data_IF_389396394609
#
_entry.id   IF_389396394609
#
_cell.length_a   1.000
_cell.length_b   1.000
_cell.length_c   1.000
_cell.angle_alpha   90.00
_cell.angle_beta   90.00
_cell.angle_gamma   90.00
#
_symmetry.space_group_name_H-M   'P 1'
#
loop_
_entity.id
_entity.type
_entity.pdbx_description
1 polymer ?
#
# COMPACT_ATOMS: atom_id res chain seq x y z
N UNK A 1 -59.15 -47.64 -10.97
CA UNK A 1 -59.78 -47.39 -12.52
C UNK A 1 -60.54 -46.06 -12.54
N UNK A 2 -60.52 -45.47 -13.85
CA UNK A 2 -61.09 -43.75 -14.13
C UNK A 2 -60.64 -42.92 -13.26
N UNK A 3 -60.15 -42.11 -14.11
CA UNK A 3 -59.47 -40.45 -13.75
C UNK A 3 -61.36 -39.78 -13.79
N UNK A 4 -61.42 -38.23 -13.30
CA UNK A 4 -62.11 -37.24 -14.01
C UNK A 4 -62.26 -36.04 -12.64
N UNK A 5 -61.88 -34.64 -12.62
CA UNK A 5 -61.74 -33.84 -14.29
C UNK A 5 -61.53 -32.54 -13.56
N UNK A 6 -60.39 -31.94 -13.27
CA UNK A 6 -60.37 -30.03 -13.47
C UNK A 6 -60.85 -29.28 -12.80
N UNK A 7 -60.27 -28.11 -12.70
CA UNK A 7 -60.82 -26.77 -12.65
C UNK A 7 -60.86 -26.21 -10.88
N UNK A 8 -60.76 -24.93 -10.37
CA UNK A 8 -60.48 -24.03 -9.45
C UNK A 8 -59.82 -23.59 -8.70
N UNK A 9 -58.70 -22.87 -8.21
CA UNK A 9 -58.80 -21.79 -8.93
C UNK A 9 -59.06 -20.61 -7.06
N UNK A 10 -58.10 -21.07 -6.05
CA UNK A 10 -58.18 -19.86 -5.38
C UNK A 10 -56.59 -19.58 -4.73
N UNK A 11 -56.40 -17.98 -5.21
CA UNK A 11 -55.20 -17.49 -4.75
C UNK A 11 -54.94 -17.50 -3.05
N UNK A 12 -53.64 -18.10 -3.10
CA UNK A 12 -52.80 -17.63 -1.95
C UNK A 12 -51.85 -16.67 -2.68
N UNK A 13 -51.90 -15.58 -2.73
CA UNK A 13 -50.85 -14.73 -2.99
C UNK A 13 -49.76 -14.24 -1.65
N UNK A 14 -48.38 -14.83 -1.59
CA UNK A 14 -47.47 -14.85 -0.98
C UNK A 14 -46.83 -13.97 -1.70
N UNK A 15 -46.60 -12.58 -1.82
CA UNK A 15 -45.87 -11.59 -2.28
C UNK A 15 -45.06 -11.17 -1.17
N UNK A 16 -44.25 -12.13 -0.87
CA UNK A 16 -42.92 -12.37 -0.21
C UNK A 16 -42.00 -11.26 -0.86
N UNK A 17 -42.10 -9.45 -0.39
CA UNK A 17 -41.36 -8.51 -1.28
C UNK A 17 -40.05 -8.30 -0.81
N UNK A 18 -39.49 -9.20 0.20
CA UNK A 18 -38.39 -9.64 0.72
C UNK A 18 -37.15 -10.23 -0.18
N UNK A 19 -37.78 -11.04 -1.36
CA UNK A 19 -37.62 -11.61 -2.73
C UNK A 19 -36.92 -11.21 -3.51
N UNK A 20 -36.50 -9.96 -3.74
CA UNK A 20 -35.69 -9.31 -4.94
C UNK A 20 -35.29 -10.14 -5.54
N UNK A 21 -35.43 -10.37 -6.00
CA UNK A 21 -34.45 -11.45 -7.16
C UNK A 21 -34.48 -10.64 -8.65
N UNK A 22 -32.94 -10.49 -9.29
CA UNK A 22 -32.34 -9.37 -10.16
C UNK A 22 -33.19 -10.06 -11.66
N UNK A 23 -33.82 -8.92 -12.11
CA UNK A 23 -34.92 -8.97 -13.26
C UNK A 23 -34.03 -9.29 -14.42
N UNK A 24 -32.63 -9.67 -14.59
CA UNK A 24 -31.70 -10.09 -15.46
C UNK A 24 -32.21 -11.44 -15.53
N UNK A 25 -32.59 -12.18 -15.07
CA UNK A 25 -32.57 -13.98 -14.95
C UNK A 25 -33.99 -14.20 -15.07
N UNK A 26 -35.05 -13.81 -15.81
CA UNK A 26 -36.72 -13.71 -15.99
C UNK A 26 -36.44 -14.00 -17.37
N UNK A 27 -35.67 -13.83 -18.36
CA UNK A 27 -35.79 -13.89 -19.59
C UNK A 27 -35.50 -15.28 -19.77
N UNK A 28 -35.88 -16.12 -20.55
CA UNK A 28 -35.18 -17.39 -21.15
C UNK A 28 -34.49 -17.44 -22.38
N UNK A 29 -34.56 -15.99 -23.28
CA UNK A 29 -33.84 -16.01 -24.75
C UNK A 29 -32.36 -15.27 -24.38
N UNK A 30 -32.51 -14.36 -23.29
CA UNK A 30 -31.14 -13.92 -22.33
C UNK A 30 -30.33 -15.00 -22.08
N UNK A 31 -30.80 -16.36 -21.36
CA UNK A 31 -30.32 -17.18 -20.79
C UNK A 31 -29.47 -18.23 -21.44
N UNK A 32 -30.96 -18.15 -23.19
CA UNK A 32 -30.28 -18.77 -23.76
C UNK A 32 -28.52 -17.95 -24.62
N UNK A 33 -28.67 -16.98 -24.64
CA UNK A 33 -27.35 -16.51 -25.04
C UNK A 33 -26.37 -16.70 -24.11
N UNK A 34 -26.59 -16.90 -22.97
CA UNK A 34 -25.12 -17.34 -21.70
C UNK A 34 -25.12 -19.29 -22.05
N UNK A 35 -25.78 -19.65 -22.67
CA UNK A 35 -25.74 -20.97 -22.77
C UNK A 35 -24.38 -21.31 -23.53
N UNK A 36 -23.55 -22.38 -22.93
CA UNK A 36 -22.26 -23.23 -23.50
C UNK A 36 -22.04 -22.73 -25.35
N UNK A 37 -23.54 -23.27 -25.66
CA UNK A 37 -23.60 -22.75 -27.38
C UNK A 37 -23.13 -21.34 -28.01
N UNK A 38 -23.96 -20.75 -26.99
CA UNK A 38 -24.28 -19.51 -27.68
C UNK A 38 -23.01 -18.34 -27.52
N UNK A 39 -22.00 -18.80 -26.31
CA UNK A 39 -20.76 -18.26 -25.73
C UNK A 39 -19.40 -18.97 -27.06
N UNK A 40 -19.80 -20.47 -27.31
CA UNK A 40 -18.90 -20.61 -28.77
C UNK A 40 -19.13 -19.81 -29.84
N UNK A 41 -20.14 -19.60 -30.29
CA UNK A 41 -20.90 -19.67 -31.63
C UNK A 41 -20.16 -17.22 -31.13
N UNK A 42 -20.34 -16.81 -30.19
CA UNK A 42 -19.65 -16.13 -30.29
C UNK A 42 -18.56 -15.24 -30.56
N UNK A 43 -17.42 -16.26 -29.82
CA UNK A 43 -15.71 -16.60 -29.96
C UNK A 43 -15.40 -16.61 -31.56
N UNK A 44 -16.13 -17.31 -32.25
CA UNK A 44 -15.92 -17.21 -33.59
C UNK A 44 -16.39 -15.84 -34.35
N UNK A 45 -17.69 -15.09 -34.27
CA UNK A 45 -17.93 -13.99 -34.94
C UNK A 45 -16.66 -12.79 -33.72
N UNK A 46 -16.37 -12.59 -32.72
CA UNK A 46 -15.78 -11.75 -32.11
C UNK A 46 -14.26 -11.58 -32.63
N UNK A 47 -13.61 -12.51 -33.36
CA UNK A 47 -11.88 -12.04 -33.77
C UNK A 47 -11.46 -10.32 -34.21
N UNK A 48 -12.73 -9.87 -34.71
CA UNK A 48 -12.45 -8.45 -35.16
C UNK A 48 -12.29 -7.57 -34.17
N UNK A 49 -13.15 -7.89 -32.92
CA UNK A 49 -13.31 -6.89 -31.61
C UNK A 49 -11.75 -7.22 -30.89
N UNK A 50 -11.02 -8.32 -30.73
CA UNK A 50 -10.64 -8.71 -29.71
C UNK A 50 -9.13 -8.04 -30.41
N UNK A 51 -8.44 -7.76 -31.87
CA UNK A 51 -7.48 -7.31 -32.04
C UNK A 51 -7.50 -5.87 -31.44
N UNK A 52 -8.51 -4.83 -30.89
CA UNK A 52 -8.64 -3.48 -30.76
C UNK A 52 -8.09 -3.89 -29.20
N UNK A 53 -8.13 -5.00 -28.31
CA UNK A 53 -8.46 -4.94 -27.03
C UNK A 53 -6.47 -5.42 -26.74
N UNK A 54 -5.53 -5.82 -27.65
CA UNK A 54 -4.19 -6.14 -27.76
C UNK A 54 -3.58 -4.92 -28.26
N UNK A 55 -3.79 -3.70 -28.62
CA UNK A 55 -3.87 -2.48 -28.47
C UNK A 55 -3.73 -1.68 -27.53
N UNK A 56 -4.06 -2.14 -26.04
CA UNK A 56 -3.33 -1.91 -24.83
C UNK A 56 -1.78 -1.35 -24.84
N UNK A 57 -1.21 -0.97 -25.30
CA UNK A 57 -0.16 -1.08 -24.62
C UNK A 57 0.28 -1.14 -23.50
N UNK A 58 0.72 -2.54 -23.55
CA UNK A 58 1.57 -2.55 -22.07
C UNK A 58 2.13 -0.84 -21.14
N UNK A 59 1.68 -0.96 -20.33
CA UNK A 59 1.99 0.74 -19.53
C UNK A 59 3.11 0.89 -19.16
N UNK A 60 3.82 1.24 -19.88
CA UNK A 60 5.30 1.22 -20.00
C UNK A 60 6.23 0.67 -18.20
N UNK A 61 6.57 -0.03 -18.57
CA UNK A 61 7.40 -0.57 -17.19
C UNK A 61 8.36 0.24 -16.99
N UNK A 62 8.27 1.37 -15.90
CA UNK A 62 9.47 2.03 -16.09
C UNK A 62 11.00 1.64 -15.59
N UNK A 63 11.63 1.93 -17.14
CA UNK A 63 12.62 1.06 -16.96
C UNK A 63 13.89 1.47 -15.77
N UNK A 64 14.05 0.77 -15.00
CA UNK A 64 15.20 1.08 -13.57
C UNK A 64 15.74 1.91 -14.41
N UNK A 65 16.02 3.32 -13.87
CA UNK A 65 17.46 4.04 -14.37
C UNK A 65 18.35 3.47 -14.02
N UNK A 66 19.43 3.43 -14.27
CA UNK A 66 20.51 2.60 -13.75
C UNK A 66 20.76 3.46 -12.73
N UNK A 67 21.42 2.90 -11.53
CA UNK A 67 22.55 4.24 -10.39
C UNK A 67 23.78 4.18 -11.10
N UNK A 68 24.53 5.53 -11.72
CA UNK A 68 25.57 5.62 -12.16
C UNK A 68 26.26 5.07 -11.16
N UNK A 69 27.65 4.67 -11.66
CA UNK A 69 28.36 4.01 -10.79
C UNK A 69 29.46 5.43 -10.34
N UNK A 70 29.36 4.65 -9.04
CA UNK A 70 30.73 5.83 -7.74
C UNK A 70 31.97 6.41 -9.15
N UNK A 71 31.86 7.52 -9.43
CA UNK A 71 32.39 8.43 -10.21
C UNK A 71 31.91 8.98 -11.87
N UNK A 72 30.78 8.25 -11.80
CA UNK A 72 29.77 8.57 -13.27
C UNK A 72 28.78 9.92 -12.39
N UNK A 73 28.46 10.39 -11.18
CA UNK A 73 27.35 11.02 -10.60
C UNK A 73 28.19 12.50 -10.64
N UNK A 74 27.43 13.62 -11.35
CA UNK A 74 28.01 15.00 -11.37
C UNK A 74 28.23 15.29 -9.88
N UNK A 75 28.61 16.63 -9.68
CA UNK A 75 28.78 17.04 -8.28
C UNK A 75 27.60 17.95 -7.90
N UNK A 76 27.17 17.96 -6.46
CA UNK A 76 26.19 18.55 -5.90
C UNK A 76 25.93 19.92 -6.03
N UNK A 77 26.95 20.55 -6.47
CA UNK A 77 26.81 21.77 -6.92
C UNK A 77 26.77 22.25 -8.58
N UNK A 78 26.40 20.99 -9.27
CA UNK A 78 25.81 21.33 -10.88
C UNK A 78 24.38 21.03 -10.86
N UNK A 79 24.39 22.05 -11.91
CA UNK A 79 22.60 21.45 -12.18
C UNK A 79 22.49 19.94 -12.93
N UNK A 80 23.43 19.43 -14.00
CA UNK A 80 23.63 18.26 -14.47
C UNK A 80 23.29 16.94 -13.04
N UNK A 81 23.66 17.41 -11.71
CA UNK A 81 23.20 16.55 -10.49
C UNK A 81 21.36 16.26 -10.10
N UNK A 82 21.40 18.08 -10.18
CA UNK A 82 20.02 17.93 -9.77
C UNK A 82 19.13 17.18 -10.64
N UNK A 83 19.36 17.81 -12.01
CA UNK A 83 18.27 16.80 -13.30
C UNK A 83 18.57 15.42 -13.28
N UNK A 84 19.92 14.72 -13.04
CA UNK A 84 19.77 13.62 -12.83
C UNK A 84 18.92 12.82 -11.82
N UNK A 85 19.10 13.50 -10.38
CA UNK A 85 17.88 13.61 -9.72
C UNK A 85 17.00 13.09 -9.32
N UNK A 86 16.18 14.73 -10.19
CA UNK A 86 15.01 14.75 -10.93
C UNK A 86 14.24 13.31 -11.66
N UNK A 87 15.45 13.00 -12.60
CA UNK A 87 15.25 12.06 -13.31
C UNK A 87 14.90 10.65 -12.75
N UNK A 88 15.30 10.36 -11.42
CA UNK A 88 15.17 9.08 -10.49
C UNK A 88 13.29 9.01 -9.86
N UNK A 89 12.62 9.55 -10.15
CA UNK A 89 11.31 10.23 -9.71
C UNK A 89 10.35 9.69 -11.02
N UNK A 90 9.10 8.65 -10.83
CA UNK A 90 8.34 8.36 -11.54
C UNK A 90 7.29 9.46 -11.20
N UNK A 91 7.79 10.95 -11.93
CA UNK A 91 6.47 11.62 -11.72
C UNK A 91 6.28 12.15 -12.96
N UNK A 92 5.09 12.25 -13.10
CA UNK A 92 4.21 12.89 -14.44
C UNK A 92 5.52 14.44 -15.20
N UNK A 93 5.48 14.24 -16.36
CA UNK A 93 5.80 15.35 -17.05
C UNK A 93 4.82 16.76 -16.79
N UNK A 94 5.26 17.53 -16.68
CA UNK A 94 4.90 18.80 -16.12
C UNK A 94 4.18 18.74 -14.83
N UNK A 95 4.22 17.85 -14.05
CA UNK A 95 3.70 17.97 -12.26
C UNK A 95 4.71 18.83 -11.67
N UNK A 96 4.34 20.06 -11.15
CA UNK A 96 5.41 20.62 -10.22
C UNK A 96 4.63 20.06 -8.66
N UNK A 97 5.34 19.26 -7.55
CA UNK A 97 4.65 18.55 -6.86
C UNK A 97 5.62 19.10 -5.42
N UNK A 98 4.78 20.18 -4.41
CA UNK A 98 5.65 21.21 -3.97
C UNK A 98 4.96 20.55 -2.04
N UNK A 99 4.74 19.16 -1.73
CA UNK A 99 4.13 18.68 -0.81
C UNK A 99 4.70 17.55 -0.02
N UNK A 100 6.05 17.77 -0.65
CA UNK A 100 7.03 16.57 0.10
C UNK A 100 7.31 16.47 1.72
N UNK A 101 7.03 17.58 2.26
CA UNK A 101 7.11 17.52 3.97
C UNK A 101 5.63 16.84 4.24
N UNK A 102 3.96 16.41 3.56
CA UNK A 102 3.68 15.14 3.81
C UNK A 102 3.76 13.91 3.84
N UNK A 103 4.14 13.46 2.56
CA UNK A 103 4.79 12.43 1.98
C UNK A 103 5.13 12.92 0.86
N UNK A 104 6.23 11.95 0.10
CA UNK A 104 6.97 12.17 -1.15
C UNK A 104 6.57 10.96 -1.96
N UNK A 105 7.07 11.13 -3.74
CA UNK A 105 7.52 9.81 -4.18
C UNK A 105 8.76 8.90 -3.88
N UNK A 106 8.70 7.70 -3.79
CA UNK A 106 10.05 7.01 -4.15
C UNK A 106 10.39 7.21 -5.20
N UNK A 107 12.16 7.63 -5.17
CA UNK A 107 12.68 7.56 -6.43
C UNK A 107 12.53 5.78 -6.67
N UNK A 108 13.05 5.82 -7.94
CA UNK A 108 12.60 4.64 -8.97
C UNK A 108 13.31 3.21 -8.34
N UNK A 109 14.74 3.21 -7.93
CA UNK A 109 15.03 2.22 -7.93
C UNK A 109 14.95 2.09 -6.28
N UNK A 110 13.80 2.49 -5.54
CA UNK A 110 13.46 2.52 -4.26
C UNK A 110 11.77 1.82 -4.55
N UNK A 111 11.24 2.29 -5.77
CA UNK A 111 10.00 1.31 -6.35
C UNK A 111 10.62 -0.04 -7.03
N UNK A 112 11.26 -0.02 -7.93
CA UNK A 112 11.74 -1.23 -8.14
C UNK A 112 12.21 -2.23 -7.10
N UNK A 113 12.81 -1.99 -6.34
CA UNK A 113 13.02 -2.81 -4.19
C UNK A 113 11.55 -3.14 -4.39
N UNK A 114 11.03 -2.43 -4.26
CA UNK A 114 9.63 -2.83 -3.70
C UNK A 114 8.12 -3.29 -4.26
N UNK A 115 9.11 -3.83 -5.69
CA UNK A 115 8.15 -4.71 -6.67
C UNK A 115 8.46 -5.59 -6.37
N UNK A 116 9.83 -5.75 -6.45
CA UNK A 116 10.49 -7.14 -6.70
C UNK A 116 10.89 -7.83 -5.50
N UNK A 117 10.67 -7.44 -4.02
CA UNK A 117 10.50 -7.87 -3.19
C UNK A 117 8.92 -8.20 -3.04
N UNK A 118 7.92 -7.93 -3.23
CA UNK A 118 6.63 -8.28 -3.62
C UNK A 118 6.53 -9.42 -4.42
N UNK A 119 6.86 -9.16 -5.51
CA UNK A 119 6.76 -10.33 -6.66
C UNK A 119 7.57 -11.52 -6.06
N UNK A 120 9.23 -11.67 -5.24
CA UNK A 120 9.42 -12.46 -4.78
C UNK A 120 8.79 -13.56 -3.83
N UNK A 121 8.43 -12.50 -3.05
CA UNK A 121 7.11 -12.87 -2.10
C UNK A 121 6.34 -14.21 -2.46
N UNK A 122 5.52 -13.74 -3.37
CA UNK A 122 4.39 -13.99 -4.15
C UNK A 122 4.48 -15.32 -5.09
N UNK A 123 5.93 -14.75 -6.16
CA UNK A 123 6.17 -16.29 -6.44
C UNK A 123 6.89 -17.93 -5.89
N UNK A 124 7.18 -17.49 -4.30
CA UNK A 124 7.77 -18.61 -3.94
C UNK A 124 8.22 -18.01 -2.25
N UNK A 125 6.73 -17.95 -1.30
CA UNK A 125 6.95 -17.45 0.08
C UNK A 125 8.31 -18.38 0.60
N UNK A 126 8.44 -19.79 0.25
CA UNK A 126 9.13 -20.08 1.25
C UNK A 126 10.81 -20.02 1.31
N UNK A 127 11.15 -20.18 -0.14
CA UNK A 127 12.65 -19.19 -0.48
C UNK A 127 13.09 -18.12 0.15
N UNK A 128 12.07 -17.39 -0.93
CA UNK A 128 12.02 -15.94 -0.51
C UNK A 128 11.99 -15.37 1.20
N UNK A 129 11.42 -16.16 2.04
CA UNK A 129 11.59 -15.93 3.69
C UNK A 129 13.00 -16.65 4.22
N UNK A 130 13.24 -17.92 3.33
CA UNK A 130 14.43 -18.43 3.91
C UNK A 130 15.81 -17.14 3.74
N UNK A 131 15.59 -16.47 2.57
CA UNK A 131 16.85 -15.45 1.97
C UNK A 131 16.66 -14.30 2.78
N UNK A 132 15.37 -13.64 3.13
CA UNK A 132 15.74 -12.19 3.67
C UNK A 132 15.16 -11.92 5.48
N UNK A 133 14.87 -13.14 6.02
CA UNK A 133 14.74 -13.67 7.64
C UNK A 133 16.19 -13.77 8.03
N UNK A 134 16.86 -13.85 7.77
CA UNK A 134 18.33 -14.44 8.03
C UNK A 134 18.84 -13.57 9.32
N UNK A 135 20.23 -14.10 10.18
CA UNK A 135 20.68 -12.89 11.06
C UNK A 135 21.18 -12.21 10.07
N UNK A 136 22.10 -12.71 8.80
CA UNK A 136 22.85 -11.73 7.97
C UNK A 136 22.40 -10.90 7.41
N UNK A 137 21.06 -11.13 6.77
CA UNK A 137 20.50 -9.85 6.06
C UNK A 137 19.95 -8.77 7.36
N UNK A 138 19.37 -9.09 8.12
CA UNK A 138 18.83 -8.40 9.34
C UNK A 138 20.21 -7.65 10.25
N UNK A 139 21.09 -7.78 10.03
CA UNK A 139 22.71 -7.37 10.29
C UNK A 139 22.86 -6.32 9.25
N UNK A 140 22.90 -6.70 8.12
CA UNK A 140 23.51 -6.04 7.17
C UNK A 140 22.41 -4.79 6.73
N UNK A 141 21.25 -5.11 7.30
CA UNK A 141 20.32 -3.85 7.32
C UNK A 141 20.42 -3.07 8.54
N UNK A 142 20.93 -3.18 10.06
CA UNK A 142 21.20 -2.78 10.87
C UNK A 142 22.33 -1.95 10.56
N UNK A 143 23.33 -2.48 10.27
CA UNK A 143 24.37 -1.77 9.70
C UNK A 143 24.40 -0.49 8.97
N UNK A 144 24.01 -0.71 7.64
CA UNK A 144 23.75 0.47 6.72
C UNK A 144 22.61 1.77 7.55
N UNK A 145 21.73 1.17 8.15
CA UNK A 145 20.96 2.13 8.85
C UNK A 145 21.78 3.08 9.67
N UNK A 146 22.40 2.25 10.55
CA UNK A 146 23.13 2.89 11.76
C UNK A 146 24.72 3.65 10.78
N UNK A 147 25.04 3.68 9.88
CA UNK A 147 26.26 3.89 8.82
C UNK A 147 25.25 5.61 8.42
N UNK A 148 24.16 5.38 8.50
CA UNK A 148 23.84 6.45 7.97
C UNK A 148 23.00 7.67 9.03
N UNK A 149 22.84 7.11 10.07
CA UNK A 149 22.60 7.95 11.25
C UNK A 149 23.53 8.55 12.41
N UNK A 150 24.29 7.69 12.33
CA UNK A 150 25.87 7.65 13.07
C UNK A 150 25.63 7.27 14.23
N UNK A 151 25.27 5.89 14.36
CA UNK A 151 24.91 4.91 15.33
C UNK A 151 25.66 3.91 15.64
N UNK A 152 25.42 3.25 16.46
CA UNK A 152 25.91 1.58 16.50
C UNK A 152 25.28 0.55 16.14
N UNK A 153 24.98 -0.36 14.92
CA UNK A 153 23.77 -1.09 14.79
C UNK A 153 23.06 -1.70 15.61
N UNK A 154 23.29 -2.24 16.76
CA UNK A 154 22.92 -2.66 18.30
C UNK A 154 21.84 -1.41 18.86
N UNK A 155 21.82 0.29 18.27
CA UNK A 155 20.79 1.39 18.21
C UNK A 155 19.95 1.48 17.99
N UNK A 156 19.80 0.36 16.56
CA UNK A 156 18.88 0.86 15.62
C UNK A 156 17.41 -0.26 16.04
N UNK A 157 16.16 0.67 15.63
CA UNK A 157 15.20 -0.17 15.87
C UNK A 157 14.57 -0.05 14.60
N UNK A 158 13.78 -0.93 13.72
CA UNK A 158 13.16 -0.80 12.62
C UNK A 158 11.33 -1.11 12.88
N UNK A 159 11.04 0.23 12.75
CA UNK A 159 9.74 0.52 13.06
C UNK A 159 8.50 0.47 11.44
N UNK A 160 7.46 0.62 11.56
CA UNK A 160 6.78 0.81 10.34
C UNK A 160 6.29 2.51 9.98
N UNK A 161 6.29 3.23 10.78
CA UNK A 161 5.92 4.67 10.72
C UNK A 161 7.08 5.62 12.61
N UNK A 162 7.04 6.68 12.05
CA UNK A 162 7.43 7.58 12.73
C UNK A 162 6.73 7.33 14.40
N UNK A 163 5.23 7.86 14.00
CA UNK A 163 4.48 7.55 14.97
C UNK A 163 3.87 6.53 15.87
N UNK A 164 4.93 5.47 15.06
CA UNK A 164 4.89 3.89 16.35
C UNK A 164 6.08 3.81 17.03
N UNK A 165 7.26 4.53 16.38
CA UNK A 165 8.87 5.34 17.10
C UNK A 165 8.08 6.11 18.26
N UNK A 166 7.52 6.80 17.37
CA UNK A 166 7.41 7.62 18.67
C UNK A 166 6.09 7.56 20.23
N UNK A 167 5.67 6.11 19.83
CA UNK A 167 4.98 5.76 20.60
C UNK A 167 6.19 4.59 21.69
N UNK A 168 6.84 4.25 21.04
CA UNK A 168 8.12 3.22 21.79
C UNK A 168 9.02 4.21 22.43
N UNK A 169 9.20 5.21 22.11
CA UNK A 169 10.04 6.00 22.75
C UNK A 169 9.52 6.96 23.69
N UNK A 170 7.87 7.34 23.90
CA UNK A 170 7.19 7.35 24.87
C UNK A 170 6.83 6.79 26.18
N UNK A 171 6.64 5.40 25.53
CA UNK A 171 6.54 4.08 26.96
C UNK A 171 7.49 3.52 27.30
N UNK A 172 8.96 3.51 26.98
CA UNK A 172 10.38 2.77 27.22
C UNK A 172 10.87 2.80 28.06
N UNK A 173 11.33 4.38 28.22
CA UNK A 173 11.65 4.54 29.94
C UNK A 173 10.60 4.81 31.30
N UNK A 174 11.21 4.03 32.50
CA UNK A 174 10.60 3.77 33.31
C UNK A 174 9.93 4.84 34.33
N UNK A 175 8.88 5.62 34.11
CA UNK A 175 8.74 6.55 34.51
C UNK A 175 7.38 6.54 35.91
N UNK A 176 7.70 6.96 37.32
CA UNK A 176 6.97 7.11 37.91
C UNK A 176 5.72 8.01 38.19
N UNK A 177 4.36 7.67 38.51
CA UNK A 177 3.42 9.16 39.03
C UNK A 177 4.10 10.06 39.52
N UNK A 178 3.86 11.31 39.36
CA UNK A 178 4.23 12.25 39.61
C UNK A 178 5.84 13.22 38.63
N UNK A 179 6.24 12.04 37.89
CA UNK A 179 7.36 12.39 36.86
C UNK A 179 7.02 13.11 35.77
N UNK A 180 8.04 14.37 34.69
CA UNK A 180 7.26 15.29 34.07
C UNK A 180 7.71 14.69 32.41
N UNK A 181 6.91 14.88 31.60
CA UNK A 181 7.43 14.66 30.18
C UNK A 181 7.75 15.76 29.46
N UNK A 182 8.06 16.28 28.94
CA UNK A 182 8.25 17.90 28.33
C UNK A 182 8.14 17.48 26.66
N UNK A 183 7.58 18.90 26.35
CA UNK A 183 7.70 18.58 24.26
C UNK A 183 7.11 20.31 24.21
N UNK A 184 7.73 20.30 23.32
CA UNK A 184 7.46 21.81 22.51
C UNK A 184 6.18 22.20 21.73
N UNK A 185 5.51 23.81 22.23
CA UNK A 185 4.42 23.69 21.11
C UNK A 185 4.44 23.89 19.42
N UNK A 186 5.75 23.58 19.11
CA UNK A 186 6.51 23.05 17.50
C UNK A 186 6.04 21.52 17.25
N UNK A 187 6.03 20.74 18.23
CA UNK A 187 6.07 18.86 17.96
C UNK A 187 4.74 18.76 17.78
N UNK A 188 4.69 17.69 16.32
CA UNK A 188 4.14 17.45 15.51
C UNK A 188 2.73 16.76 16.49
N UNK A 189 1.57 16.57 16.28
CA UNK A 189 0.70 16.35 16.85
C UNK A 189 0.58 15.30 17.28
N UNK A 190 0.99 13.99 16.98
CA UNK A 190 1.67 12.56 17.02
C UNK A 190 2.47 12.19 17.84
N UNK A 191 3.65 12.77 17.78
CA UNK A 191 4.04 13.03 19.35
C UNK A 191 3.62 12.97 20.30
N UNK A 192 2.99 14.00 20.27
CA UNK A 192 2.15 15.04 21.25
C UNK A 192 1.09 13.72 21.69
N UNK A 193 0.60 13.22 20.92
CA UNK A 193 -0.83 12.57 21.80
C UNK A 193 -0.05 11.11 22.56
N UNK A 194 0.83 10.70 22.34
CA UNK A 194 0.98 9.49 23.20
C UNK A 194 1.55 9.90 24.41
N UNK A 195 2.21 10.84 24.75
CA UNK A 195 2.44 11.48 26.42
C UNK A 195 1.39 11.76 26.84
N UNK A 196 0.34 12.85 26.15
CA UNK A 196 -0.80 13.18 26.90
C UNK A 196 -1.99 11.87 27.44
N UNK A 197 -1.83 10.75 26.73
CA UNK A 197 -2.17 9.76 26.73
C UNK A 197 -1.60 8.76 27.80
N UNK A 198 -0.12 8.69 27.87
CA UNK A 198 0.82 7.88 28.66
C UNK A 198 0.81 8.92 30.10
N UNK A 199 0.52 10.23 30.16
CA UNK A 199 0.12 11.01 31.14
C UNK A 199 -0.84 10.93 32.30
N UNK A 200 -2.29 11.18 31.26
CA UNK A 200 -3.34 10.42 31.99
C UNK A 200 -3.39 8.92 32.65
N UNK A 201 -2.53 7.73 31.82
CA UNK A 201 -2.95 6.51 32.51
C UNK A 201 -2.50 6.17 33.57
N UNK A 202 -0.90 7.06 33.78
CA UNK A 202 0.03 6.85 35.13
C UNK A 202 0.14 7.74 35.96
N UNK A 203 -0.56 8.93 35.72
CA UNK A 203 -0.52 10.50 36.53
C UNK A 203 1.18 10.95 36.40
N UNK A 204 1.31 10.79 34.86
CA UNK A 204 2.61 11.97 35.25
C UNK A 204 1.90 13.07 35.07
N UNK A 205 3.16 14.03 34.86
CA UNK A 205 2.45 15.64 34.40
C UNK A 205 3.61 15.78 32.66
N UNK A 206 2.98 16.63 32.40
CA UNK A 206 2.96 17.06 31.04
C UNK A 206 3.17 18.64 30.99
N UNK A 207 4.55 19.19 30.24
CA UNK A 207 4.60 20.55 29.93
C UNK A 207 4.86 20.81 28.77
N UNK A 208 4.10 21.92 28.11
CA UNK A 208 4.34 22.67 27.15
C UNK A 208 5.30 23.60 27.19
N UNK A 209 6.45 23.69 26.77
CA UNK A 209 7.46 24.28 26.32
C UNK A 209 6.70 25.59 25.21
N UNK A 210 6.77 26.81 25.42
CA UNK A 210 6.33 27.87 24.11
C UNK A 210 7.83 28.54 23.51
N UNK A 211 8.03 28.32 22.05
CA UNK A 211 8.89 28.71 21.52
C UNK A 211 8.82 29.88 20.92
N UNK A 212 7.44 30.44 20.98
CA UNK A 212 7.37 31.41 19.87
C UNK A 212 7.52 32.58 20.57
#
# INVERSE_FOLDING_TARGET
MHQITQLGGAAMHLEDSSLNFDPRFEDPEKLKALSRRGFMGRLIGGVAAGAALLSFKSRASAKPIPVPAEGEIPAADDEAYWQWVTEQFLLRDGLIYMNTGTRGPSPAPIHNAQVAALEGINQDYTSYSKYVYTSDFRKGMHEKMAAFIGCKSTEVAFTNNTTEGMVFGTFGPDLQPGDEILYTNHDHGSGAQPVNLRAKRQGLKVKVIDLS
#
